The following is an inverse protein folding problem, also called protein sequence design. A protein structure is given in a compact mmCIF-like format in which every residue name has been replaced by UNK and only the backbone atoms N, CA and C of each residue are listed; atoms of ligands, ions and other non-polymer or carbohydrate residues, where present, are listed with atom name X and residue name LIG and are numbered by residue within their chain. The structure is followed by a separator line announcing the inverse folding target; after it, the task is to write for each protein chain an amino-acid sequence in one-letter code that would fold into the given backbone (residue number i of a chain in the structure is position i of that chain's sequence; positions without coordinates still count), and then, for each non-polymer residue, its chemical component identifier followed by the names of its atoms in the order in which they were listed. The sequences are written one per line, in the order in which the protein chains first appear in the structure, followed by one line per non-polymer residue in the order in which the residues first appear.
data_IF_071043637804
#
_entry.id   IF_071043637804
#
_cell.length_a   1.000
_cell.length_b   1.000
_cell.length_c   1.000
_cell.angle_alpha   90.00
_cell.angle_beta   90.00
_cell.angle_gamma   90.00
#
_symmetry.space_group_name_H-M   'P 1'
#
loop_
_entity.id
_entity.type
_entity.pdbx_description
1 polymer ?
#
# COMPACT_ATOMS: atom_id res chain seq x y z
N UNK A 1 -0.36 -42.81 18.27
CA UNK A 1 0.45 -42.08 19.64
C UNK A 1 -0.81 -41.54 19.90
N UNK A 2 -1.21 -42.06 21.06
CA UNK A 2 -2.12 -40.73 21.82
C UNK A 2 -1.16 -39.80 22.50
N UNK A 3 -2.11 -38.54 21.96
CA UNK A 3 -1.10 -37.11 21.85
C UNK A 3 -1.86 -36.50 23.29
N UNK A 4 -0.96 -36.02 24.40
CA UNK A 4 -0.99 -35.24 25.65
C UNK A 4 -2.10 -34.22 25.54
N UNK A 5 -3.29 -34.71 25.97
CA UNK A 5 -4.34 -33.84 26.10
C UNK A 5 -4.93 -33.53 25.18
N UNK A 6 -5.32 -34.37 24.32
CA UNK A 6 -6.31 -35.03 23.34
C UNK A 6 -6.67 -33.22 21.97
N UNK A 7 -5.55 -32.25 21.82
CA UNK A 7 -4.84 -31.20 20.99
C UNK A 7 -4.18 -32.07 19.85
N UNK A 8 -4.26 -31.77 18.89
CA UNK A 8 -3.57 -31.97 17.52
C UNK A 8 -1.87 -31.12 17.93
N UNK A 9 -0.83 -31.48 17.89
CA UNK A 9 0.49 -30.73 17.52
C UNK A 9 0.49 -30.15 16.96
N UNK A 10 0.90 -28.73 16.80
CA UNK A 10 1.77 -28.28 15.40
C UNK A 10 2.34 -28.84 14.43
N UNK A 11 1.67 -28.68 13.32
CA UNK A 11 2.86 -29.12 11.95
C UNK A 11 3.74 -28.72 11.77
N UNK A 12 4.85 -29.61 11.55
CA UNK A 12 6.49 -29.48 11.83
C UNK A 12 6.50 -29.28 9.81
N UNK A 13 7.73 -28.18 9.82
CA UNK A 13 8.02 -27.92 8.44
C UNK A 13 9.40 -27.93 8.16
N UNK A 14 10.09 -28.27 7.07
CA UNK A 14 11.92 -28.33 6.97
C UNK A 14 11.58 -26.60 6.91
N UNK A 15 12.87 -26.56 7.52
CA UNK A 15 13.13 -24.98 7.87
C UNK A 15 14.97 -25.27 6.91
N UNK A 16 15.50 -23.47 6.95
CA UNK A 16 16.16 -23.30 5.79
C UNK A 16 17.84 -23.93 6.51
N UNK A 17 17.77 -25.10 7.89
CA UNK A 17 19.36 -25.37 8.45
C UNK A 17 19.08 -27.09 7.99
N UNK A 18 17.58 -27.29 7.97
CA UNK A 18 17.47 -29.07 8.07
C UNK A 18 17.01 -28.85 9.41
N UNK A 19 16.56 -28.93 10.17
CA UNK A 19 15.94 -28.45 11.63
C UNK A 19 14.06 -28.40 11.12
N UNK A 20 13.42 -29.16 11.64
CA UNK A 20 12.06 -29.14 11.69
C UNK A 20 11.32 -28.17 12.88
N UNK A 21 11.08 -26.97 12.43
CA UNK A 21 10.76 -26.14 13.51
C UNK A 21 9.00 -26.17 13.16
N UNK A 22 8.17 -25.82 14.14
CA UNK A 22 6.59 -25.61 14.58
C UNK A 22 6.25 -24.75 13.89
N UNK A 23 5.37 -25.23 12.88
CA UNK A 23 4.41 -24.02 11.97
C UNK A 23 3.38 -23.24 12.76
N UNK A 24 3.51 -21.71 12.71
CA UNK A 24 2.62 -21.14 13.37
C UNK A 24 2.13 -20.98 12.52
N UNK A 25 0.44 -20.43 12.87
CA UNK A 25 -0.45 -19.99 12.09
C UNK A 25 -1.04 -18.72 11.86
N UNK A 26 -0.87 -17.50 11.41
CA UNK A 26 -1.19 -16.25 12.55
C UNK A 26 -1.74 -15.29 10.96
N UNK A 27 -2.67 -14.50 11.51
CA UNK A 27 -3.89 -13.71 10.78
C UNK A 27 -3.59 -12.21 10.99
N UNK A 28 -2.85 -11.20 10.17
CA UNK A 28 -2.79 -9.94 10.16
C UNK A 28 -3.60 -8.64 9.91
N UNK A 29 -4.67 -8.16 10.07
CA UNK A 29 -5.52 -7.25 9.85
C UNK A 29 -6.70 -8.36 10.62
N UNK A 30 -8.33 -7.47 9.94
CA UNK A 30 -8.35 -6.64 9.35
C UNK A 30 -8.13 -5.64 9.93
N UNK A 31 -8.14 -4.83 11.46
CA UNK A 31 -8.42 -3.68 12.23
C UNK A 31 -6.91 -4.07 12.39
N UNK A 32 -5.68 -3.91 12.40
CA UNK A 32 -4.74 -3.54 12.70
C UNK A 32 -4.10 -2.53 12.60
N UNK A 33 -3.56 -1.61 14.13
CA UNK A 33 -2.97 -0.33 13.95
C UNK A 33 -1.84 -0.27 12.81
N UNK A 34 -1.90 0.79 12.35
CA UNK A 34 -1.34 1.44 10.68
C UNK A 34 -1.69 0.25 9.50
N UNK A 35 -2.08 -0.51 9.51
CA UNK A 35 -2.44 -1.69 8.24
C UNK A 35 -3.54 -0.93 7.62
N UNK A 36 -3.87 -1.13 6.09
CA UNK A 36 -4.98 -1.03 5.14
C UNK A 36 -5.62 -1.49 5.74
N UNK A 37 -7.15 -0.88 6.11
CA UNK A 37 -8.16 -0.75 6.72
C UNK A 37 -9.22 -2.04 5.67
N UNK A 38 -9.29 -3.34 6.07
CA UNK A 38 -10.02 -3.96 5.35
C UNK A 38 -8.98 -5.45 4.85
N UNK A 39 -7.82 -5.04 4.99
CA UNK A 39 -6.91 -6.23 4.27
C UNK A 39 -6.76 -7.40 5.26
N UNK A 40 -6.54 -8.61 4.92
CA UNK A 40 -6.59 -9.84 5.83
C UNK A 40 -5.16 -10.50 5.29
N UNK A 41 -4.53 -10.87 5.89
CA UNK A 41 -3.39 -11.60 5.49
C UNK A 41 -3.29 -13.17 6.30
N UNK A 42 -3.51 -14.37 5.91
CA UNK A 42 -2.88 -15.22 6.54
C UNK A 42 -1.47 -15.84 6.49
N UNK A 43 -0.66 -16.21 7.29
CA UNK A 43 1.01 -16.42 7.64
C UNK A 43 1.10 -17.37 8.22
N UNK A 44 1.78 -17.93 7.47
CA UNK A 44 1.90 -19.72 8.39
C UNK A 44 4.10 -19.36 8.31
N UNK A 45 4.56 -18.79 9.66
CA UNK A 45 5.46 -18.96 10.10
C UNK A 45 5.88 -20.10 10.38
N UNK A 46 7.69 -20.34 10.62
CA UNK A 46 8.43 -20.77 10.90
C UNK A 46 9.38 -20.20 11.83
N UNK A 47 9.52 -19.83 13.36
CA UNK A 47 10.09 -18.94 14.14
C UNK A 47 9.17 -17.52 14.06
N UNK A 48 10.43 -16.76 13.10
CA UNK A 48 9.52 -14.92 12.78
C UNK A 48 10.00 -14.99 11.48
N UNK A 49 9.67 -16.36 10.25
CA UNK A 49 10.04 -16.26 8.88
C UNK A 49 8.59 -16.73 9.02
N UNK A 50 8.47 -15.78 7.45
CA UNK A 50 7.04 -16.12 7.07
C UNK A 50 7.18 -17.29 5.63
N UNK A 51 6.77 -18.79 6.06
CA UNK A 51 7.15 -19.37 4.89
C UNK A 51 5.38 -19.53 3.61
N UNK A 52 4.57 -19.09 3.91
CA UNK A 52 3.61 -18.90 2.85
C UNK A 52 2.67 -17.37 3.86
N UNK A 53 1.99 -17.04 3.06
CA UNK A 53 1.38 -15.77 2.44
C UNK A 53 0.18 -15.65 1.67
N UNK A 54 -1.16 -15.82 2.55
CA UNK A 54 -2.20 -16.09 1.58
C UNK A 54 -3.13 -14.52 1.83
N UNK A 55 -3.30 -13.90 0.66
CA UNK A 55 -4.36 -12.68 1.17
C UNK A 55 -5.80 -13.65 1.04
N UNK A 56 -6.52 -12.57 1.88
CA UNK A 56 -7.62 -12.77 2.22
C UNK A 56 -8.61 -11.59 1.38
N UNK A 57 -9.64 -11.90 0.27
CA UNK A 57 -10.48 -11.29 -0.31
C UNK A 57 -11.35 -10.55 0.61
N UNK A 58 -11.39 -9.66 0.79
CA UNK A 58 -12.52 -8.56 1.27
C UNK A 58 -13.90 -9.25 0.50
N UNK A 59 -14.92 -9.33 1.78
CA UNK A 59 -16.45 -9.96 1.40
C UNK A 59 -16.58 -8.76 0.15
N UNK A 60 -17.27 -9.22 -1.06
CA UNK A 60 -18.32 -8.16 -1.42
C UNK A 60 -18.80 -7.50 -0.81
N UNK A 61 -18.81 -6.10 -0.61
CA UNK A 61 -19.85 -5.19 0.20
C UNK A 61 -20.98 -5.40 -0.64
N UNK A 62 -22.25 -5.30 0.03
CA UNK A 62 -23.92 -4.61 -1.02
C UNK A 62 -23.54 -3.58 -1.11
N UNK A 63 -23.79 -2.80 -1.76
CA UNK A 63 -23.29 -1.36 -2.36
C UNK A 63 -22.25 -0.83 -3.16
N UNK A 64 -22.31 0.64 -3.49
CA UNK A 64 -21.77 0.92 -4.23
C UNK A 64 -20.11 1.10 -2.81
N UNK A 65 -19.12 0.58 -3.18
CA UNK A 65 -17.46 0.90 -2.69
C UNK A 65 -17.08 2.37 -2.93
N UNK A 66 -16.97 3.06 -2.08
CA UNK A 66 -16.21 4.38 -2.26
C UNK A 66 -15.07 4.34 -2.45
N UNK A 67 -14.02 4.32 -3.60
CA UNK A 67 -12.75 4.00 -3.74
C UNK A 67 -12.50 5.73 -3.37
N UNK A 68 -12.76 6.21 -2.25
CA UNK A 68 -11.86 7.26 -1.56
C UNK A 68 -10.97 8.26 -2.44
N UNK A 69 -9.58 7.33 -2.02
CA UNK A 69 -8.31 7.68 -2.86
C UNK A 69 -8.49 7.90 -4.61
N UNK A 70 -8.81 6.89 -5.04
CA UNK A 70 -9.16 7.21 -6.47
C UNK A 70 -10.48 8.14 -7.33
N UNK A 71 -10.88 8.73 -6.28
CA UNK A 71 -12.54 9.53 -6.54
C UNK A 71 -12.05 10.24 -7.62
N UNK A 72 -11.09 11.54 -7.28
CA UNK A 72 -11.08 12.07 -8.76
C UNK A 72 -10.89 11.48 -10.16
N UNK A 73 -10.48 10.42 -10.28
CA UNK A 73 -10.08 9.93 -11.35
C UNK A 73 -11.18 8.82 -11.76
N UNK A 74 -11.75 8.51 -10.55
CA UNK A 74 -13.39 7.84 -11.38
C UNK A 74 -14.24 8.59 -11.34
N UNK A 75 -14.44 9.42 -11.07
CA UNK A 75 -15.21 10.66 -11.19
C UNK A 75 -15.25 11.52 -12.82
N UNK A 76 -13.90 11.75 -13.35
CA UNK A 76 -13.41 11.59 -14.55
C UNK A 76 -13.67 10.87 -15.11
N UNK A 77 -13.43 9.55 -14.92
CA UNK A 77 -13.80 8.33 -15.82
C UNK A 77 -14.96 8.42 -16.48
N UNK A 78 -16.29 8.74 -15.45
CA UNK A 78 -17.39 8.85 -15.81
C UNK A 78 -17.49 10.20 -16.46
N UNK A 79 -16.70 10.75 -17.07
CA UNK A 79 -16.78 12.21 -17.63
C UNK A 79 -17.19 13.49 -16.63
N UNK A 80 -17.13 13.02 -15.32
CA UNK A 80 -17.21 14.65 -14.92
C UNK A 80 -16.09 15.35 -14.84
N UNK A 81 -16.46 16.70 -14.69
CA UNK A 81 -15.21 17.77 -14.91
C UNK A 81 -14.47 17.98 -13.46
N UNK A 82 -13.01 17.50 -13.43
CA UNK A 82 -12.84 17.03 -12.52
C UNK A 82 -10.68 17.99 -13.25
N UNK A 83 -10.52 18.68 -12.06
CA UNK A 83 -9.38 19.58 -12.12
C UNK A 83 -8.03 18.76 -12.23
N UNK A 84 -6.70 18.46 -13.37
CA UNK A 84 -5.53 18.50 -12.10
C UNK A 84 -5.08 18.76 -10.91
N UNK A 85 -5.90 19.85 -10.33
CA UNK A 85 -5.32 20.45 -9.19
C UNK A 85 -6.23 19.75 -8.33
N UNK A 86 -6.93 19.01 -8.20
CA UNK A 86 -7.80 18.00 -7.32
C UNK A 86 -7.10 16.89 -7.31
N UNK A 87 -6.53 16.11 -8.52
CA UNK A 87 -6.04 15.39 -8.66
C UNK A 87 -5.00 14.87 -7.70
N UNK A 88 -3.72 15.91 -7.83
CA UNK A 88 -2.49 16.68 -7.50
C UNK A 88 -2.80 16.36 -5.89
N UNK A 89 -3.89 17.11 -5.80
CA UNK A 89 -4.56 17.28 -3.63
C UNK A 89 -5.03 15.66 -3.30
N UNK A 90 -5.72 15.25 -4.09
CA UNK A 90 -5.39 13.79 -3.68
C UNK A 90 -4.69 12.78 -3.46
N UNK A 91 -3.55 12.85 -4.64
CA UNK A 91 -2.74 11.95 -4.90
C UNK A 91 -1.98 12.33 -3.45
N UNK A 92 -1.62 13.30 -3.24
CA UNK A 92 -0.40 14.21 -2.39
C UNK A 92 -0.87 13.52 -0.89
N UNK A 93 -2.27 13.88 -0.65
CA UNK A 93 -2.78 13.22 0.72
C UNK A 93 -2.51 11.97 1.07
N UNK A 94 -3.13 10.81 -0.17
CA UNK A 94 -2.98 9.36 -0.16
C UNK A 94 -1.51 9.22 0.06
N UNK A 95 -0.54 9.39 -0.70
CA UNK A 95 0.95 9.19 -0.45
C UNK A 95 1.65 10.01 1.00
N UNK A 96 1.09 11.04 1.67
CA UNK A 96 1.22 11.34 2.97
C UNK A 96 0.95 10.62 3.57
N UNK A 97 -0.83 9.86 3.93
CA UNK A 97 -1.60 8.81 4.48
C UNK A 97 -1.00 7.70 4.65
N UNK A 98 -0.06 6.93 3.38
CA UNK A 98 0.80 5.73 3.08
C UNK A 98 2.08 6.19 3.87
N UNK A 99 2.29 7.25 3.87
CA UNK A 99 3.56 7.51 4.49
C UNK A 99 3.43 7.22 5.59
N UNK A 100 2.74 7.85 6.43
CA UNK A 100 2.16 7.98 7.92
C UNK A 100 1.87 6.63 8.45
N UNK A 101 1.48 5.60 7.87
CA UNK A 101 1.58 4.02 7.83
C UNK A 101 2.77 3.68 8.00
N UNK A 102 3.14 3.76 7.24
CA UNK A 102 4.48 3.18 6.82
C UNK A 102 5.87 3.91 8.55
N UNK A 103 5.39 5.14 8.49
CA UNK A 103 6.76 5.70 9.53
C UNK A 103 6.04 5.49 10.93
N UNK A 104 4.84 5.03 10.83
CA UNK A 104 4.47 4.48 12.70
C UNK A 104 5.02 3.09 12.60
N UNK A 105 4.14 2.51 11.85
CA UNK A 105 5.06 0.75 11.55
C UNK A 105 6.79 1.00 11.82
N UNK A 106 7.49 1.33 11.08
CA UNK A 106 9.11 1.99 11.25
C UNK A 106 9.64 2.56 12.74
N UNK A 107 8.53 2.52 13.63
CA UNK A 107 8.66 2.96 14.70
C UNK A 107 9.08 4.73 15.05
N UNK A 108 8.88 5.64 14.09
CA UNK A 108 8.83 6.74 14.04
C UNK A 108 7.35 7.78 14.01
N UNK A 109 6.81 7.60 15.55
CA UNK A 109 5.43 8.37 15.10
C UNK A 109 5.21 9.81 15.24
N UNK A 110 6.28 10.05 15.70
CA UNK A 110 6.31 11.92 15.69
C UNK A 110 6.18 12.73 13.86
N UNK A 111 6.70 11.49 13.37
CA UNK A 111 6.90 12.29 11.54
C UNK A 111 5.51 11.86 11.11
N UNK A 112 4.90 10.24 11.29
CA UNK A 112 3.88 9.68 11.43
C UNK A 112 2.39 10.93 11.58
N UNK A 113 2.91 11.50 12.97
CA UNK A 113 1.98 12.21 12.91
C UNK A 113 1.23 13.80 12.18
N UNK A 114 2.93 13.93 11.78
CA UNK A 114 3.41 15.03 11.01
C UNK A 114 2.80 15.22 9.97
N UNK A 115 2.79 13.51 9.13
CA UNK A 115 2.43 13.31 7.91
C UNK A 115 0.87 13.40 7.89
N UNK A 116 0.08 12.85 8.44
CA UNK A 116 -1.39 12.57 9.35
C UNK A 116 -1.98 14.17 8.82
N UNK A 117 -0.55 15.52 9.55
CA UNK A 117 -1.84 16.72 9.98
C UNK A 117 -1.26 17.37 8.66
N UNK A 118 -0.47 16.99 8.11
CA UNK A 118 -0.16 17.84 6.04
C UNK A 118 -1.09 17.26 5.59
N UNK A 119 -1.74 15.90 5.73
CA UNK A 119 -2.93 14.78 4.43
C UNK A 119 -3.85 15.70 4.82
N UNK A 120 -4.55 15.97 5.94
CA UNK A 120 -5.62 16.69 6.99
C UNK A 120 -5.63 18.09 6.46
N UNK A 121 -4.34 18.86 6.28
CA UNK A 121 -4.51 20.26 5.44
C UNK A 121 -5.02 19.92 4.13
N UNK A 122 -3.78 19.21 3.53
CA UNK A 122 -4.66 18.76 2.28
C UNK A 122 -5.52 18.78 1.61
N UNK A 123 -6.58 17.50 2.39
CA UNK A 123 -7.98 17.39 2.54
C UNK A 123 -8.91 18.67 2.89
N UNK A 124 -7.71 19.40 3.32
CA UNK A 124 -9.28 20.82 4.11
C UNK A 124 -9.20 21.74 2.67
N UNK A 125 -8.27 21.92 1.72
CA UNK A 125 -8.20 22.67 0.77
C UNK A 125 -7.39 23.67 1.21
N UNK A 126 -6.10 23.28 2.02
CA UNK A 126 -5.25 24.88 2.44
C UNK A 126 -4.11 24.92 0.58
N UNK A 127 -3.96 26.39 0.41
CA UNK A 127 -3.65 26.70 -0.65
C UNK A 127 -1.85 26.05 -0.42
N UNK A 128 -1.40 25.72 -1.80
CA UNK A 128 0.07 25.79 -2.09
C UNK A 128 1.00 26.25 -1.56
N UNK A 129 1.05 27.87 -0.91
CA UNK A 129 1.80 28.05 -0.58
C UNK A 129 1.64 28.25 1.08
N UNK A 130 0.80 28.00 1.82
CA UNK A 130 0.61 27.99 3.23
C UNK A 130 1.16 26.32 3.72
N UNK A 131 1.69 25.42 3.01
CA UNK A 131 2.19 24.28 2.44
C UNK A 131 3.19 23.78 2.51
N UNK A 132 3.61 24.26 1.06
CA UNK A 132 4.87 24.28 0.95
C UNK A 132 6.24 24.00 1.64
N UNK A 133 6.94 25.02 2.25
CA UNK A 133 7.17 24.56 3.08
C UNK A 133 7.71 23.94 4.48
N UNK A 134 6.42 23.64 4.78
CA UNK A 134 5.99 22.68 5.93
C UNK A 134 6.46 21.04 5.11
N UNK A 135 5.67 20.87 3.84
CA UNK A 135 6.13 19.66 3.03
C UNK A 135 7.39 19.25 2.69
N UNK A 136 8.57 20.08 1.92
CA UNK A 136 9.86 20.21 2.09
C UNK A 136 10.80 19.59 2.94
N UNK A 137 10.11 20.54 4.34
CA UNK A 137 10.98 19.92 5.29
C UNK A 137 10.14 18.84 5.95
N UNK A 138 9.12 18.55 5.69
CA UNK A 138 8.91 17.02 6.50
C UNK A 138 9.81 16.35 4.85
N UNK A 139 9.59 16.22 3.53
CA UNK A 139 9.81 15.74 2.15
C UNK A 139 11.39 15.47 2.61
N UNK A 140 12.13 16.17 3.07
CA UNK A 140 13.36 15.79 3.43
C UNK A 140 14.12 15.75 4.63
N UNK A 141 13.65 15.62 5.72
CA UNK A 141 13.52 14.95 6.95
C UNK A 141 13.32 13.41 6.81
N UNK A 142 12.30 12.78 6.25
CA UNK A 142 12.10 11.75 5.51
C UNK A 142 13.06 11.18 4.96
N UNK A 143 13.24 11.72 3.27
CA UNK A 143 13.90 11.34 2.58
C UNK A 143 15.46 11.30 3.32
N UNK A 144 16.16 11.78 3.64
CA UNK A 144 17.35 11.64 4.05
C UNK A 144 17.78 10.94 5.74
N UNK A 145 17.05 10.28 6.35
CA UNK A 145 16.66 9.36 7.39
C UNK A 145 17.38 8.21 6.64
N UNK A 146 18.65 8.09 7.35
CA UNK A 146 19.67 6.66 7.18
C UNK A 146 18.82 5.40 7.85
N UNK A 147 18.61 6.06 8.99
CA UNK A 147 18.08 4.94 10.01
C UNK A 147 17.03 4.09 8.94
N UNK A 148 15.97 5.21 8.65
CA UNK A 148 14.72 4.56 8.14
C UNK A 148 15.16 3.67 6.51
N UNK A 149 15.99 4.40 5.86
CA UNK A 149 16.75 3.35 5.04
C UNK A 149 17.84 2.19 5.12
N UNK A 150 18.15 2.03 6.36
CA UNK A 150 19.36 1.03 6.40
C UNK A 150 17.94 0.45 7.45
N UNK A 151 16.92 0.44 7.97
CA UNK A 151 15.94 -0.62 8.85
C UNK A 151 15.53 -1.11 7.69
N UNK A 152 14.77 -0.29 6.36
CA UNK A 152 14.20 -1.17 5.36
C UNK A 152 14.36 -1.26 3.88
N UNK A 153 15.78 -1.72 4.17
CA UNK A 153 16.65 -2.03 2.87
C UNK A 153 16.78 -3.38 2.74
N UNK A 154 15.89 -3.85 0.98
CA UNK A 154 15.99 -5.09 0.75
C UNK A 154 14.79 -5.90 0.99
N UNK A 155 13.62 -4.65 1.95
CA UNK A 155 12.89 -5.02 1.98
C UNK A 155 11.17 -5.65 1.18
N UNK A 156 11.12 -7.04 0.70
CA UNK A 156 10.11 -6.58 0.05
C UNK A 156 9.95 -5.77 -1.87
N UNK A 157 11.23 -6.34 -2.33
CA UNK A 157 11.80 -5.96 -3.37
C UNK A 157 10.72 -6.72 -4.19
N UNK A 158 10.70 -4.99 -5.71
CA UNK A 158 9.30 -5.61 -6.69
C UNK A 158 9.87 -4.47 -7.97
N UNK A 159 10.92 -5.45 -8.39
CA UNK A 159 11.70 -5.13 -9.73
C UNK A 159 10.81 -4.61 -10.66
N UNK A 160 10.76 -3.48 -11.91
CA UNK A 160 10.11 -2.50 -12.26
C UNK A 160 9.60 -3.81 -13.62
N UNK A 161 10.09 -5.19 -13.98
CA UNK A 161 9.78 -5.90 -14.83
C UNK A 161 8.84 -6.83 -14.09
N UNK A 162 9.25 -7.41 -13.28
CA UNK A 162 8.25 -8.39 -12.48
C UNK A 162 6.99 -7.37 -12.13
N UNK A 163 6.77 -6.31 -11.62
CA UNK A 163 5.74 -5.05 -11.73
C UNK A 163 5.12 -5.20 -12.63
N UNK A 164 5.62 -4.85 -14.20
CA UNK A 164 5.33 -4.92 -15.51
C UNK A 164 4.28 -6.59 -16.01
N UNK A 165 5.13 -7.87 -15.44
CA UNK A 165 4.81 -8.94 -15.49
C UNK A 165 3.34 -9.18 -14.46
N UNK A 166 3.24 -8.47 -13.84
CA UNK A 166 1.90 -8.46 -12.90
C UNK A 166 0.86 -7.80 -12.76
N UNK A 167 0.80 -6.51 -13.61
CA UNK A 167 0.36 -5.69 -14.08
C UNK A 167 -0.07 -4.70 -13.43
N UNK A 168 1.28 -4.57 -12.33
CA UNK A 168 1.55 -3.49 -11.04
C UNK A 168 1.84 -1.44 -12.23
N UNK A 169 1.43 -0.93 -11.70
CA UNK A 169 1.19 0.69 -12.37
C UNK A 169 1.57 1.77 -11.30
N UNK A 170 2.02 2.79 -11.78
CA UNK A 170 2.05 3.86 -11.19
C UNK A 170 3.38 3.75 -10.26
N UNK A 171 3.03 4.77 -8.87
CA UNK A 171 4.43 5.26 -8.05
C UNK A 171 4.75 3.62 -7.94
N UNK A 172 4.60 2.25 -6.93
CA UNK A 172 5.22 0.95 -7.02
C UNK A 172 5.94 0.83 -7.98
N UNK A 173 5.36 0.37 -9.59
CA UNK A 173 5.90 0.27 -10.79
C UNK A 173 7.43 1.04 -10.66
N UNK A 174 7.27 2.56 -10.67
CA UNK A 174 7.92 3.33 -11.28
C UNK A 174 8.83 3.60 -10.16
N UNK A 175 8.87 2.92 -8.88
CA UNK A 175 10.20 2.75 -7.93
C UNK A 175 11.07 1.63 -8.15
N UNK A 176 10.44 0.69 -8.64
CA UNK A 176 11.38 -1.05 -9.47
C UNK A 176 12.09 -1.05 -8.33
N UNK A 177 11.94 -1.21 -6.99
CA UNK A 177 12.76 -1.55 -5.96
C UNK A 177 11.81 -2.16 -4.50
N UNK A 178 13.07 -1.86 -3.48
CA UNK A 178 12.30 -2.33 -2.20
C UNK A 178 11.43 -1.24 -1.37
N UNK A 179 10.96 -1.32 -0.59
CA UNK A 179 10.56 -0.16 0.89
C UNK A 179 11.46 1.34 0.70
N UNK A 180 12.62 1.16 0.36
CA UNK A 180 13.23 2.70 0.24
C UNK A 180 13.15 2.97 -0.87
N UNK A 181 12.61 2.57 -2.27
CA UNK A 181 12.43 2.22 -3.81
C UNK A 181 10.87 3.24 -3.65
N UNK A 182 10.57 2.66 -2.66
CA UNK A 182 8.62 3.37 -3.09
C UNK A 182 8.54 4.03 -2.27
N UNK A 183 8.83 4.60 -1.00
CA UNK A 183 8.67 5.63 0.38
C UNK A 183 9.13 6.97 -0.63
N UNK A 184 10.41 6.97 -1.45
CA UNK A 184 11.18 8.02 -2.02
C UNK A 184 10.34 8.51 -3.25
N UNK A 185 9.81 7.29 -3.97
CA UNK A 185 8.72 8.09 -4.93
C UNK A 185 7.58 8.35 -4.86
N UNK A 186 6.77 8.42 -3.67
CA UNK A 186 6.17 8.61 -2.67
C UNK A 186 6.27 10.51 -2.29
N UNK A 187 7.47 10.66 -1.85
CA UNK A 187 8.07 11.97 -1.44
C UNK A 187 8.35 12.59 -2.82
N UNK A 188 8.71 12.07 -3.63
CA UNK A 188 9.21 12.77 -5.31
C UNK A 188 7.78 13.24 -5.41
N UNK A 189 6.58 12.10 -5.38
CA UNK A 189 5.51 12.66 -6.01
C UNK A 189 4.58 13.75 -5.38
N UNK A 190 4.56 13.72 -4.13
CA UNK A 190 4.17 14.61 -3.11
C UNK A 190 4.38 16.27 -3.89
N UNK A 191 6.17 16.12 -3.71
CA UNK A 191 7.17 17.58 -4.28
C UNK A 191 6.62 17.97 -5.68
N UNK A 192 5.89 16.86 -6.56
CA UNK A 192 5.11 17.18 -8.16
C UNK A 192 4.39 17.92 -7.74
N UNK A 193 2.87 16.82 -7.02
CA UNK A 193 1.75 17.97 -6.73
C UNK A 193 1.55 18.51 -6.27
N UNK A 194 2.05 19.38 -5.41
CA UNK A 194 2.40 20.92 -4.28
C UNK A 194 2.36 21.79 -5.62
N UNK A 195 3.34 21.66 -6.31
CA UNK A 195 3.08 22.36 -7.53
C UNK A 195 2.33 22.58 -8.68
N UNK A 196 1.06 21.83 -8.61
CA UNK A 196 0.19 21.67 -9.23
C UNK A 196 -1.26 21.65 -8.69
N UNK A 197 -1.57 21.61 -7.33
CA UNK A 197 -2.69 22.13 -6.65
C UNK A 197 -3.48 22.53 -6.90
N UNK A 198 -3.42 24.17 -8.10
CA UNK A 198 -4.22 25.03 -8.07
C UNK A 198 -4.07 25.12 -9.77
N UNK A 199 -3.59 24.14 -10.60
CA UNK A 199 -4.00 23.66 -11.91
C UNK A 199 -5.63 23.44 -12.66
N UNK A 200 -5.75 24.48 -13.41
CA UNK A 200 -7.42 24.25 -13.47
C UNK A 200 -7.23 23.77 -14.54
N UNK A 201 -6.27 23.19 -15.48
CA UNK A 201 -6.50 22.10 -16.48
C UNK A 201 -7.00 21.18 -16.07
N UNK A 202 -7.73 20.40 -16.96
CA UNK A 202 -8.92 18.95 -16.98
C UNK A 202 -8.34 18.12 -17.02
N UNK A 203 -8.69 17.12 -15.77
CA UNK A 203 -8.01 15.64 -15.69
C UNK A 203 -7.57 15.11 -16.55
N UNK A 204 -7.39 14.09 -17.21
CA UNK A 204 -6.47 13.23 -18.08
C UNK A 204 -6.80 11.69 -17.71
N UNK A 205 -7.37 10.97 -17.69
CA UNK A 205 -6.76 10.05 -17.13
C UNK A 205 -6.22 8.79 -17.50
N UNK A 206 -5.93 9.50 -19.45
CA UNK A 206 -5.39 8.62 -19.63
C UNK A 206 -3.68 9.19 -19.68
N UNK A 207 -3.47 9.80 -19.01
CA UNK A 207 -1.71 10.84 -18.66
C UNK A 207 -2.11 10.77 -17.55
N UNK A 208 -2.83 10.93 -16.51
CA UNK A 208 -3.11 11.40 -15.10
C UNK A 208 -2.93 10.16 -14.08
N UNK A 209 -2.18 9.21 -13.50
CA UNK A 209 -1.91 8.43 -12.68
C UNK A 209 -2.97 8.53 -11.23
N UNK A 210 -3.35 7.67 -10.76
CA UNK A 210 -4.05 7.37 -9.48
C UNK A 210 -2.59 7.91 -8.11
N UNK A 211 -3.44 7.39 -6.67
CA UNK A 211 -2.06 7.31 -5.88
C UNK A 211 -1.65 5.39 -6.07
N UNK A 212 -2.10 4.58 -6.94
CA UNK A 212 -1.90 3.72 -6.62
C UNK A 212 -1.38 2.37 -8.26
N UNK A 213 -1.30 3.51 -9.18
CA UNK A 213 -1.66 3.25 -10.27
C UNK A 213 -2.61 3.92 -11.35
N UNK A 214 -2.31 3.72 -12.93
CA UNK A 214 -3.57 3.64 -13.79
C UNK A 214 -4.97 3.47 -13.01
N UNK A 215 -5.99 4.83 -13.02
CA UNK A 215 -7.14 4.03 -12.96
C UNK A 215 -7.60 3.21 -14.15
N UNK A 216 -8.19 1.83 -13.64
CA UNK A 216 -9.36 1.29 -14.48
C UNK A 216 -10.51 0.73 -13.61
N UNK A 217 -11.45 0.85 -14.44
CA UNK A 217 -12.71 0.77 -14.09
C UNK A 217 -13.12 -0.95 -13.42
N UNK A 218 -12.35 -1.80 -14.41
CA UNK A 218 -12.70 -3.30 -14.59
C UNK A 218 -11.62 -3.55 -13.70
N UNK A 219 -10.42 -2.86 -13.89
CA UNK A 219 -9.11 -3.64 -12.76
C UNK A 219 -8.46 -2.22 -11.86
N UNK A 220 -8.95 -2.36 -10.81
CA UNK A 220 -8.43 -0.78 -9.80
C UNK A 220 -6.62 -1.54 -9.64
N UNK A 221 -6.26 -0.88 -9.65
CA UNK A 221 -4.55 -0.80 -9.51
C UNK A 221 -4.17 -1.67 -8.35
N UNK A 222 -5.11 -1.75 -7.15
CA UNK A 222 -4.92 -2.06 -6.04
C UNK A 222 -5.09 -3.49 -6.42
N UNK A 223 -6.03 -4.41 -7.30
CA UNK A 223 -6.17 -5.69 -7.48
C UNK A 223 -4.34 -6.58 -7.76
N UNK A 224 -3.42 -5.38 -8.90
CA UNK A 224 -2.49 -5.52 -8.98
C UNK A 224 -1.28 -5.80 -7.78
N UNK A 225 -1.43 -4.86 -6.85
CA UNK A 225 -0.99 -5.15 -5.98
C UNK A 225 -1.10 -5.06 -4.71
N UNK A 226 -2.14 -6.52 -5.04
CA UNK A 226 -2.37 -7.12 -3.95
C UNK A 226 -2.22 -8.52 -4.09
N UNK A 227 -2.26 -8.99 -5.81
CA UNK A 227 -1.72 -10.07 -5.80
C UNK A 227 -0.42 -10.42 -6.28
N UNK A 228 0.78 -9.38 -5.96
CA UNK A 228 1.97 -9.59 -5.44
C UNK A 228 2.03 -9.74 -3.73
N UNK A 229 1.43 -9.36 -3.65
CA UNK A 229 1.96 -9.14 -2.05
C UNK A 229 2.51 -10.81 -1.47
N UNK A 230 1.49 -11.46 -1.59
CA UNK A 230 1.93 -12.98 -0.93
C UNK A 230 3.43 -13.37 -1.26
N UNK A 231 3.88 -13.26 -2.57
CA UNK A 231 5.22 -13.57 -2.83
C UNK A 231 6.00 -12.86 -2.29
N UNK A 232 5.70 -11.35 -2.18
CA UNK A 232 6.71 -10.13 -1.50
C UNK A 232 7.13 -10.81 -0.02
N UNK A 233 6.12 -11.09 0.89
CA UNK A 233 5.77 -11.58 2.52
C UNK A 233 6.79 -12.91 2.28
N UNK A 234 6.73 -13.88 1.07
CA UNK A 234 7.43 -14.98 1.42
C UNK A 234 8.57 -14.51 1.48
N UNK A 235 9.20 -15.62 2.98
CA UNK A 235 10.75 -15.82 3.35
C UNK A 235 10.94 -14.42 3.91
N UNK A 236 10.16 -13.35 4.14
CA UNK A 236 10.25 -12.33 5.05
C UNK A 236 9.77 -12.12 6.69
N UNK A 237 10.89 -12.23 7.48
CA UNK A 237 10.28 -11.91 8.81
C UNK A 237 9.18 -10.94 9.07
N UNK A 238 8.32 -11.18 10.52
CA UNK A 238 7.19 -10.99 10.72
C UNK A 238 7.43 -9.40 10.50
N UNK A 239 8.15 -9.00 11.22
CA UNK A 239 8.71 -7.59 11.36
C UNK A 239 8.37 -6.44 10.31
N UNK A 240 8.88 -7.76 9.07
CA UNK A 240 9.56 -6.83 7.88
C UNK A 240 7.92 -7.20 6.88
N UNK A 241 7.35 -7.72 7.31
CA UNK A 241 6.06 -7.89 7.00
C UNK A 241 5.02 -6.89 6.73
N UNK A 242 4.73 -6.37 8.03
CA UNK A 242 4.27 -5.32 7.89
C UNK A 242 4.98 -3.75 7.28
N UNK A 243 6.08 -3.41 7.08
CA UNK A 243 6.69 -2.67 6.23
C UNK A 243 6.90 -2.98 4.76
N UNK A 244 6.76 -4.18 4.92
CA UNK A 244 6.31 -4.36 2.88
C UNK A 244 4.91 -3.78 3.18
N UNK A 245 4.17 -3.84 3.60
CA UNK A 245 2.65 -4.18 3.51
C UNK A 245 2.35 -2.69 3.37
N UNK A 246 2.72 -2.04 4.71
CA UNK A 246 2.80 0.05 4.62
C UNK A 246 3.40 0.58 3.35
N UNK A 247 4.57 -0.17 2.88
CA UNK A 247 5.34 0.24 1.50
C UNK A 247 4.59 0.60 0.06
N UNK A 248 3.48 -0.86 0.06
CA UNK A 248 3.03 -1.34 -1.10
C UNK A 248 1.77 -0.37 -0.92
N UNK A 249 1.04 -0.87 0.22
CA UNK A 249 0.02 0.35 0.57
C UNK A 249 -1.56 0.06 -0.11
N UNK A 250 -1.63 -1.23 -0.61
CA UNK A 250 -2.75 -1.70 -1.64
C UNK A 250 -3.85 -0.73 -0.68
N UNK A 251 -5.18 -0.51 -1.48
CA UNK A 251 -5.96 -0.25 -1.02
C UNK A 251 -7.24 -1.35 -1.09
N UNK A 252 -7.65 -1.61 0.31
CA UNK A 252 -8.41 -2.83 0.16
C UNK A 252 -9.57 -2.45 -0.39
N UNK A 253 -10.73 -0.86 -0.57
CA UNK A 253 -11.30 -0.78 -1.31
C UNK A 253 -11.81 -0.66 -2.50
N UNK A 254 -10.27 -0.34 -3.17
CA UNK A 254 -10.12 -0.57 -4.40
C UNK A 254 -10.46 -2.41 -5.14
N UNK A 255 -10.08 -3.34 -4.46
CA UNK A 255 -10.06 -4.38 -4.61
C UNK A 255 -11.29 -4.79 -4.16
N UNK A 256 -12.32 -4.62 -3.38
CA UNK A 256 -13.61 -4.61 -2.55
C UNK A 256 -15.10 -3.92 -4.24
N UNK A 257 -14.26 -2.65 -4.74
CA UNK A 257 -15.17 -1.84 -5.60
C UNK A 257 -14.92 -3.47 -6.99
N UNK A 258 -14.25 -4.09 -7.68
CA UNK A 258 -14.18 -4.90 -8.16
C UNK A 258 -15.31 -5.03 -8.93
N UNK A 259 -15.43 -5.27 -10.19
CA UNK A 259 -16.85 -6.19 -10.28
C UNK A 259 -16.56 -7.40 -10.39
N UNK A 260 -17.97 -7.77 -9.46
CA UNK A 260 -17.93 -9.41 -9.20
C UNK A 260 -17.55 -10.32 -10.97
N UNK A 261 -16.68 -10.82 -11.22
CA UNK A 261 -16.90 -11.90 -11.98
C UNK A 261 -17.89 -12.98 -11.58
N UNK A 262 -19.13 -12.77 -12.74
CA UNK A 262 -20.07 -13.36 -12.64
C UNK A 262 -19.69 -14.69 -12.79
N UNK A 263 -19.50 -15.88 -11.88
CA UNK A 263 -19.29 -17.30 -12.34
C UNK A 263 -20.22 -17.47 -13.38
N UNK A 264 -20.03 -17.58 -14.66
CA UNK A 264 -20.44 -18.34 -15.99
C UNK A 264 -20.33 -19.72 -15.59
N UNK A 265 -21.31 -20.46 -14.54
CA UNK A 265 -21.66 -21.56 -14.71
C UNK A 265 -22.62 -21.66 -15.47
N UNK A 266 -22.04 -22.33 -16.72
CA UNK A 266 -23.27 -23.00 -17.33
C UNK A 266 -22.78 -24.74 -17.85
#
# INVERSE_FOLDING_TARGET
MEMPGGLPMAGQGEDRDGLTLDQLHVSLGPVLADWPAGLSVRLVLQGDVIQQAVLDTPPALAGPVEVFWARPWARAAAGEPVTVGEAARRRAAAHLDSLARLLAVAGWPAQAVTARRLRDDLLDGAPAAALASRLERFTRRVGRSRTLCWLTRGMGTLTAGEAETAGVSGPAARAGGDVPARYRQWLSGIRRDVGRLEDPSRLDVAREEGPRGRWDVRRPPSVALSAVLPRLLDGAELAAARLIVASLDPDPDEVAARPGEVAADG
#
